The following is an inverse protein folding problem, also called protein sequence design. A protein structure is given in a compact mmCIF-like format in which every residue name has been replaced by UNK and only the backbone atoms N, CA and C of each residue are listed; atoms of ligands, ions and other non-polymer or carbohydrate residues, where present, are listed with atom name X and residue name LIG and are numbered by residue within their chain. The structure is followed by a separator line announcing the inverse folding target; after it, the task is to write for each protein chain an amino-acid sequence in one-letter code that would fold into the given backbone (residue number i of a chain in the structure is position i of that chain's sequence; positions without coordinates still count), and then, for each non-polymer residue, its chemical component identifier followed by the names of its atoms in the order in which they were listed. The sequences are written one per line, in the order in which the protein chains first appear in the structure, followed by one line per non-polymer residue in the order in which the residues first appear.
data_IF_537330977477
#
_entry.id   IF_537330977477
#
_cell.length_a   1.000
_cell.length_b   1.000
_cell.length_c   1.000
_cell.angle_alpha   90.00
_cell.angle_beta   90.00
_cell.angle_gamma   90.00
#
_symmetry.space_group_name_H-M   'P 1'
#
loop_
_entity.id
_entity.type
_entity.pdbx_description
1 polymer ?
#
# COMPACT_ATOMS: atom_id res chain seq x y z
N UNK A 1 17.31 -8.54 5.45
CA UNK A 1 16.27 -7.99 4.39
C UNK A 1 15.22 -6.55 5.46
N UNK A 2 15.52 -5.82 5.18
CA UNK A 2 14.86 -4.73 5.39
C UNK A 2 13.41 -5.01 4.92
N UNK A 3 12.15 -5.06 5.49
CA UNK A 3 10.72 -4.71 5.09
C UNK A 3 10.02 -3.30 5.45
N UNK A 4 9.30 -3.23 4.59
CA UNK A 4 8.14 -1.64 4.40
C UNK A 4 7.61 -1.68 6.07
N UNK A 5 7.41 -0.60 6.01
CA UNK A 5 6.31 -0.66 6.92
C UNK A 5 6.51 1.21 7.22
N UNK A 6 5.25 1.55 7.61
CA UNK A 6 5.26 2.99 8.30
C UNK A 6 5.27 3.95 9.30
N UNK A 7 5.73 4.88 9.72
CA UNK A 7 5.78 5.14 11.07
C UNK A 7 4.26 4.76 12.22
N UNK A 8 5.09 4.35 13.06
CA UNK A 8 4.11 4.03 14.27
C UNK A 8 3.31 5.12 14.46
N UNK A 9 3.36 6.30 14.47
CA UNK A 9 2.47 7.24 15.31
C UNK A 9 1.59 7.45 13.51
N UNK A 10 2.05 7.46 12.70
CA UNK A 10 0.66 7.38 11.20
C UNK A 10 0.02 6.26 10.96
N UNK A 11 0.83 4.99 11.70
CA UNK A 11 -0.38 3.90 11.66
C UNK A 11 -1.09 4.05 12.69
N UNK A 12 -1.16 4.69 14.33
CA UNK A 12 -1.95 4.97 15.19
C UNK A 12 -3.07 5.51 14.60
N UNK A 13 -2.41 6.96 13.68
CA UNK A 13 -3.30 7.66 13.18
C UNK A 13 -4.62 6.95 12.04
N UNK A 14 -4.22 5.93 11.20
CA UNK A 14 -4.73 5.63 10.48
C UNK A 14 -6.01 4.74 11.23
N UNK A 15 -5.61 4.12 12.26
CA UNK A 15 -6.37 3.52 13.22
C UNK A 15 -7.10 3.54 13.87
N UNK A 16 -7.23 5.38 14.37
CA UNK A 16 -7.63 6.04 15.12
C UNK A 16 -9.15 6.77 14.02
N UNK A 17 -9.07 6.96 12.43
CA UNK A 17 -9.42 7.30 11.77
C UNK A 17 -10.45 6.09 11.27
N UNK A 18 -9.69 4.78 10.87
CA UNK A 18 -10.61 3.60 10.38
C UNK A 18 -11.57 3.23 11.93
N UNK A 19 -11.12 3.26 12.93
CA UNK A 19 -12.08 2.98 13.95
C UNK A 19 -12.87 4.27 14.18
N UNK A 20 -13.21 5.29 14.09
CA UNK A 20 -14.22 6.23 13.51
C UNK A 20 -15.03 6.20 12.30
N UNK A 21 -14.45 5.89 11.15
CA UNK A 21 -15.46 5.31 10.14
C UNK A 21 -16.03 4.15 10.44
N UNK A 22 -15.82 3.31 11.51
CA UNK A 22 -16.43 1.77 11.08
C UNK A 22 -17.43 2.31 12.55
N UNK A 23 -17.28 2.91 13.07
CA UNK A 23 -18.20 3.31 14.05
C UNK A 23 -19.62 3.83 13.85
N UNK A 24 -19.21 5.30 12.52
CA UNK A 24 -19.86 6.07 11.93
C UNK A 24 -20.47 5.35 11.16
N UNK A 25 -20.51 4.04 10.56
CA UNK A 25 -20.89 3.11 9.30
C UNK A 25 -21.65 1.99 9.57
N UNK A 26 -22.19 1.77 11.25
CA UNK A 26 -23.28 0.91 11.25
C UNK A 26 -22.51 -0.17 11.12
N UNK A 27 -21.42 -0.82 11.38
CA UNK A 27 -20.89 -2.12 11.48
C UNK A 27 -20.78 -2.82 9.74
N UNK A 28 -21.02 -2.87 8.86
CA UNK A 28 -21.13 -3.75 7.26
C UNK A 28 -21.08 -2.69 6.12
N UNK A 29 -19.71 -2.10 6.27
CA UNK A 29 -19.03 -1.01 5.30
C UNK A 29 -17.77 -0.76 5.02
N UNK A 30 -17.54 -1.96 5.33
CA UNK A 30 -15.53 -1.11 5.47
C UNK A 30 -15.36 -1.67 4.06
N UNK A 31 -16.05 -2.17 2.40
CA UNK A 31 -15.67 -2.08 1.63
C UNK A 31 -15.73 -1.03 0.68
N UNK A 32 -16.46 0.33 1.22
CA UNK A 32 -16.95 1.73 1.02
C UNK A 32 -15.65 1.86 1.48
N UNK A 33 -14.45 1.66 2.46
CA UNK A 33 -13.44 2.29 2.99
C UNK A 33 -12.23 2.55 2.01
N UNK A 34 -12.52 1.07 1.28
CA UNK A 34 -11.49 0.62 0.54
C UNK A 34 -11.71 1.80 -1.03
N UNK A 35 -12.78 1.28 -1.63
CA UNK A 35 -13.68 1.87 -2.74
C UNK A 35 -13.39 3.48 -2.66
N UNK A 36 -13.46 4.08 -1.34
CA UNK A 36 -12.94 5.69 -0.97
C UNK A 36 -11.50 5.59 -1.00
N UNK A 37 -11.14 4.72 -0.66
CA UNK A 37 -9.35 4.99 -1.23
C UNK A 37 -8.85 4.99 -1.81
N UNK A 38 -8.98 4.50 -3.28
CA UNK A 38 -8.43 4.77 -4.43
C UNK A 38 -8.58 5.48 -5.22
N UNK A 39 -7.77 6.17 -6.33
CA UNK A 39 -7.98 7.21 -6.89
C UNK A 39 -9.29 6.92 -8.10
N UNK A 40 -9.49 8.25 -8.61
CA UNK A 40 -11.02 8.28 -9.37
C UNK A 40 -10.40 7.77 -11.45
N UNK A 41 -10.86 6.47 -11.19
CA UNK A 41 -10.66 5.97 -13.38
C UNK A 41 -10.62 6.48 -13.88
N UNK A 42 -9.67 6.91 -14.63
CA UNK A 42 -9.18 7.78 -15.46
C UNK A 42 -8.77 9.16 -15.47
N UNK A 43 -8.67 9.39 -14.12
CA UNK A 43 -7.56 10.38 -13.22
C UNK A 43 -6.63 10.64 -14.19
N UNK A 44 -5.61 11.55 -13.57
CA UNK A 44 -3.80 11.63 -13.76
C UNK A 44 -4.26 12.38 -12.03
N UNK A 45 -3.18 11.38 -11.37
CA UNK A 45 -2.77 11.54 -9.91
C UNK A 45 -1.37 12.08 -10.48
N UNK A 46 -0.60 13.40 -9.53
CA UNK A 46 0.33 13.98 -9.64
C UNK A 46 1.39 13.28 -8.29
N UNK A 47 2.62 13.30 -9.31
CA UNK A 47 3.98 12.89 -7.99
C UNK A 47 4.63 14.00 -8.29
N UNK A 48 5.26 14.28 -7.23
CA UNK A 48 5.89 15.36 -6.68
C UNK A 48 7.62 14.46 -6.04
N UNK A 49 8.72 14.93 -5.82
CA UNK A 49 9.95 15.01 -5.19
C UNK A 49 10.38 15.59 -4.26
N UNK A 50 10.68 15.06 -2.95
CA UNK A 50 11.46 15.95 -1.92
C UNK A 50 12.91 16.19 -2.41
N UNK A 51 13.93 15.36 -2.88
CA UNK A 51 15.06 14.98 -3.13
C UNK A 51 15.48 14.06 -4.19
N UNK A 52 17.00 13.64 -4.13
CA UNK A 52 17.18 12.95 -5.14
C UNK A 52 17.65 14.14 -6.54
N UNK A 53 18.08 13.47 -7.62
CA UNK A 53 18.47 13.66 -8.67
C UNK A 53 17.83 13.81 -10.12
N UNK A 54 17.93 14.34 -11.22
CA UNK A 54 16.73 14.15 -12.27
C UNK A 54 16.71 12.49 -13.16
N UNK A 55 17.50 11.76 -12.95
CA UNK A 55 17.71 10.54 -13.25
C UNK A 55 17.35 10.15 -12.39
N UNK A 56 17.52 9.60 -11.03
CA UNK A 56 16.41 9.19 -10.30
C UNK A 56 14.87 8.90 -10.41
N UNK A 57 14.67 10.80 -10.81
CA UNK A 57 13.14 10.95 -10.84
C UNK A 57 12.88 10.17 -12.33
N UNK A 58 13.53 10.20 -13.31
CA UNK A 58 12.77 9.79 -14.40
C UNK A 58 13.48 7.77 -13.96
N UNK A 59 14.33 7.58 -14.11
CA UNK A 59 14.52 6.19 -13.59
C UNK A 59 12.88 5.46 -12.73
N UNK A 60 12.61 6.47 -11.72
CA UNK A 60 11.30 5.79 -10.82
C UNK A 60 10.12 5.91 -11.83
N UNK A 61 10.04 7.23 -12.64
CA UNK A 61 8.88 7.25 -13.40
C UNK A 61 8.53 6.07 -14.78
N UNK A 62 9.85 5.71 -15.32
CA UNK A 62 10.18 4.84 -15.95
C UNK A 62 9.77 3.58 -15.37
N UNK A 63 10.15 2.87 -14.37
CA UNK A 63 9.84 1.67 -13.57
C UNK A 63 8.00 1.74 -13.36
N UNK A 64 7.38 2.88 -12.89
CA UNK A 64 5.82 2.70 -13.08
C UNK A 64 5.29 2.67 -14.21
N UNK A 65 5.60 2.70 -15.22
CA UNK A 65 5.12 2.47 -16.46
C UNK A 65 4.20 1.26 -16.65
N UNK A 66 4.72 0.22 -15.96
CA UNK A 66 3.73 -1.20 -16.16
C UNK A 66 2.81 -0.88 -15.61
N UNK A 67 2.46 -0.19 -14.42
CA UNK A 67 1.05 -0.14 -13.70
C UNK A 67 0.28 0.97 -14.26
N UNK A 68 0.95 2.11 -15.21
CA UNK A 68 -0.60 2.72 -16.09
C UNK A 68 -0.79 2.21 -17.25
N UNK A 69 -0.10 1.25 -17.76
CA UNK A 69 -0.06 0.77 -19.06
C UNK A 69 -0.83 -0.50 -18.26
N UNK A 70 -1.33 -1.05 -17.37
CA UNK A 70 -2.01 -2.07 -17.14
C UNK A 70 -3.72 -1.46 -16.48
N UNK A 71 -3.40 -0.21 -16.61
CA UNK A 71 -4.68 -0.02 -15.67
C UNK A 71 -5.35 1.29 -16.39
N UNK A 72 -6.49 2.03 -15.95
CA UNK A 72 -6.78 3.44 -16.71
C UNK A 72 -7.15 4.19 -15.29
N UNK A 73 -5.51 4.79 -15.15
CA UNK A 73 -4.93 5.66 -14.26
C UNK A 73 -3.91 6.43 -14.84
N UNK A 74 -3.36 7.60 -14.56
CA UNK A 74 -2.13 8.05 -15.43
C UNK A 74 -1.40 8.76 -14.19
N UNK A 75 0.28 8.36 -14.07
CA UNK A 75 0.96 9.18 -13.49
C UNK A 75 2.00 10.25 -13.58
N UNK A 76 1.44 11.53 -13.08
CA UNK A 76 2.11 12.96 -13.72
C UNK A 76 3.26 13.42 -13.06
N UNK A 77 4.10 12.56 -13.44
CA UNK A 77 5.60 13.49 -12.45
C UNK A 77 6.30 14.68 -12.97
N UNK A 78 5.29 15.80 -13.59
CA UNK A 78 5.22 17.07 -13.90
C UNK A 78 7.08 17.11 -15.09
N UNK A 79 7.27 16.29 -15.38
CA UNK A 79 8.48 15.90 -16.73
C UNK A 79 8.68 17.23 -17.44
N UNK A 80 9.64 18.05 -17.82
CA UNK A 80 9.44 18.89 -18.68
C UNK A 80 10.98 18.63 -19.52
N UNK A 81 10.36 18.01 -20.79
CA UNK A 81 11.90 18.20 -21.29
C UNK A 81 12.91 18.93 -22.15
N UNK A 82 12.44 20.27 -21.96
CA UNK A 82 13.14 21.26 -21.95
C UNK A 82 14.20 21.15 -21.35
N UNK A 83 14.41 21.13 -19.84
CA UNK A 83 15.02 21.39 -18.91
C UNK A 83 15.45 20.07 -17.95
N UNK A 84 14.69 18.45 -18.20
CA UNK A 84 14.99 17.44 -17.72
C UNK A 84 14.78 17.19 -16.49
N UNK A 85 13.87 18.09 -15.94
CA UNK A 85 13.07 18.74 -14.64
C UNK A 85 11.92 17.85 -14.36
N UNK A 86 11.71 17.42 -13.39
CA UNK A 86 10.52 16.77 -12.32
C UNK A 86 9.88 17.87 -11.58
N UNK A 87 8.41 17.44 -11.16
CA UNK A 87 7.99 18.09 -10.44
C UNK A 87 8.50 17.70 -8.83
N UNK A 88 8.73 19.37 -8.11
CA UNK A 88 9.05 19.40 -6.46
C UNK A 88 8.25 19.58 -5.60
N UNK A 89 7.95 19.36 -4.70
CA UNK A 89 7.87 19.25 -2.92
C UNK A 89 8.29 19.83 -1.88
N UNK A 90 8.00 20.84 -1.12
CA UNK A 90 8.66 21.08 0.06
C UNK A 90 7.88 20.50 1.47
N UNK A 91 8.45 20.47 2.58
CA UNK A 91 8.25 20.32 3.81
C UNK A 91 7.41 21.91 4.50
N UNK A 92 7.65 22.87 3.36
CA UNK A 92 7.09 24.03 3.74
C UNK A 92 6.18 23.96 2.83
N UNK A 93 5.44 23.41 2.31
CA UNK A 93 4.06 23.38 1.52
C UNK A 93 3.25 23.53 2.00
N UNK A 94 2.33 24.90 2.05
CA UNK A 94 0.89 24.53 2.68
C UNK A 94 0.00 24.42 1.74
N UNK A 95 0.27 24.25 0.25
CA UNK A 95 -1.15 23.59 -0.74
C UNK A 95 -0.07 22.40 -1.65
N UNK A 96 -0.64 21.56 -2.06
CA UNK A 96 -0.71 20.06 -2.19
C UNK A 96 0.21 20.34 -3.76
N UNK A 97 1.79 20.58 -3.80
CA UNK A 97 2.32 20.38 -5.21
C UNK A 97 1.96 19.12 -5.89
N UNK A 98 1.72 18.02 -5.32
CA UNK A 98 0.86 16.53 -6.06
C UNK A 98 0.26 15.83 -4.88
N UNK A 99 -0.32 14.91 -5.48
CA UNK A 99 -0.84 13.63 -4.61
C UNK A 99 -0.57 12.96 -3.90
N UNK A 100 0.76 12.26 -4.18
CA UNK A 100 1.83 11.55 -4.49
C UNK A 100 3.31 12.40 -3.81
N UNK A 101 3.61 12.84 -2.51
CA UNK A 101 4.68 13.38 -2.48
C UNK A 101 6.19 12.44 -1.95
N UNK A 102 6.93 11.93 -2.68
CA UNK A 102 7.88 10.78 -2.65
C UNK A 102 9.25 11.74 -2.09
N UNK A 103 9.94 10.44 -1.67
CA UNK A 103 11.11 11.23 -0.47
C UNK A 103 11.80 9.99 -0.58
N UNK A 104 13.18 9.95 -0.39
CA UNK A 104 14.55 9.53 -0.51
C UNK A 104 15.02 9.46 0.65
N UNK A 105 14.74 9.98 1.55
CA UNK A 105 15.28 10.79 3.33
C UNK A 105 15.22 10.14 4.83
N UNK A 106 14.13 9.33 4.70
CA UNK A 106 13.98 8.69 5.48
C UNK A 106 14.16 7.31 5.44
N UNK A 107 14.24 6.31 6.62
CA UNK A 107 15.13 4.84 6.73
C UNK A 107 13.55 4.06 5.87
N UNK A 108 13.56 3.13 5.21
CA UNK A 108 13.02 2.07 5.07
C UNK A 108 12.31 2.48 3.69
N UNK A 109 11.15 1.28 3.63
CA UNK A 109 10.14 1.58 2.50
C UNK A 109 8.93 1.52 2.96
N UNK A 110 8.49 2.88 2.36
CA UNK A 110 6.62 2.54 2.25
C UNK A 110 6.05 3.59 1.71
N UNK A 111 4.22 3.34 1.55
CA UNK A 111 3.75 4.53 0.95
C UNK A 111 2.22 4.09 1.86
N UNK A 112 1.57 5.54 2.03
CA UNK A 112 0.33 5.80 1.98
C UNK A 112 -0.49 4.92 1.12
N UNK A 113 -2.16 4.24 1.87
CA UNK A 113 -2.58 4.08 0.56
C UNK A 113 -3.82 5.12 0.15
N UNK A 114 -3.47 5.19 -1.81
CA UNK A 114 -4.06 5.75 -2.47
C UNK A 114 -4.48 6.90 -1.98
N UNK A 115 -5.71 7.79 -1.65
CA UNK A 115 -6.27 8.84 -1.17
C UNK A 115 -6.10 9.66 0.17
N UNK A 116 -5.41 8.19 1.26
CA UNK A 116 -4.45 8.22 1.78
C UNK A 116 -3.40 9.72 2.02
N UNK A 117 -3.18 9.41 1.05
CA UNK A 117 -2.02 10.26 0.77
C UNK A 117 -2.09 12.08 0.61
N UNK A 118 -3.95 12.19 0.50
CA UNK A 118 -4.23 13.52 0.32
C UNK A 118 -5.24 13.68 1.89
N UNK A 119 -5.53 12.62 2.82
CA UNK A 119 -6.22 12.76 3.56
C UNK A 119 -5.89 13.47 4.59
N UNK A 120 -5.92 14.46 5.77
CA UNK A 120 -5.41 15.24 6.42
C UNK A 120 -5.32 14.75 8.08
N UNK A 121 -6.57 13.66 7.95
CA UNK A 121 -6.32 12.94 9.69
C UNK A 121 -5.30 11.80 9.60
N UNK A 122 -4.67 11.41 8.46
CA UNK A 122 -3.34 11.08 8.57
C UNK A 122 -2.14 11.38 8.93
N UNK A 123 -0.96 11.03 9.84
CA UNK A 123 -0.31 11.68 10.54
C UNK A 123 -0.21 13.13 10.79
N UNK A 124 0.48 12.95 11.79
CA UNK A 124 0.14 14.24 12.92
C UNK A 124 0.30 15.78 11.92
N UNK A 125 -0.23 16.93 12.37
CA UNK A 125 0.28 18.16 11.76
C UNK A 125 1.31 18.61 12.20
N UNK A 126 1.88 18.56 11.03
CA UNK A 126 3.12 18.44 11.17
C UNK A 126 4.21 17.49 11.57
N UNK A 127 3.72 16.89 11.54
CA UNK A 127 5.27 15.60 11.43
C UNK A 127 5.60 15.09 10.37
N UNK A 128 6.64 14.21 10.02
CA UNK A 128 7.10 14.55 8.36
C UNK A 128 6.32 12.89 7.44
N UNK A 129 5.38 12.45 7.54
CA UNK A 129 4.96 11.54 7.19
C UNK A 129 3.32 11.84 7.53
N UNK A 130 2.71 11.82 6.52
CA UNK A 130 0.88 11.77 6.23
C UNK A 130 0.25 12.24 5.06
N UNK A 131 -0.34 12.74 5.34
CA UNK A 131 -1.69 13.15 4.28
C UNK A 131 -1.60 14.72 4.04
N UNK A 132 -0.80 15.59 5.25
CA UNK A 132 -1.03 17.14 4.90
C UNK A 132 0.15 17.68 3.31
N UNK A 133 -0.20 18.81 2.78
CA UNK A 133 0.67 18.99 1.68
C UNK A 133 2.49 18.72 1.85
N UNK A 134 3.09 18.95 3.07
CA UNK A 134 4.11 19.36 3.52
C UNK A 134 4.49 18.32 3.99
N UNK A 135 4.23 17.21 4.27
CA UNK A 135 4.37 15.62 4.29
C UNK A 135 4.56 14.44 3.35
N UNK A 136 5.35 13.43 3.89
CA UNK A 136 5.86 12.44 2.61
C UNK A 136 4.49 11.54 2.45
N UNK A 137 4.18 10.92 1.20
CA UNK A 137 3.07 10.06 1.70
C UNK A 137 3.64 8.58 0.98
N UNK A 138 4.70 8.85 0.52
CA UNK A 138 5.62 7.38 -0.28
C UNK A 138 7.23 7.76 -0.03
N UNK A 139 8.02 7.28 0.47
CA UNK A 139 9.52 7.09 1.27
C UNK A 139 10.29 5.76 0.32
N UNK A 140 10.93 5.62 -0.84
CA UNK A 140 12.18 5.02 -1.23
C UNK A 140 13.30 4.89 -0.51
N UNK A 141 13.79 4.89 0.90
CA UNK A 141 14.73 5.14 1.82
C UNK A 141 16.12 5.24 1.35
N UNK A 142 17.28 5.64 1.19
CA UNK A 142 18.56 5.63 1.00
C UNK A 142 18.33 5.35 -1.07
N UNK A 143 18.06 5.85 -2.24
CA UNK A 143 17.82 5.57 -3.23
C UNK A 143 18.38 6.83 -4.12
N UNK A 144 18.27 7.90 -3.10
CA UNK A 144 19.21 8.66 -3.83
C UNK A 144 20.84 8.91 -3.73
N UNK A 145 20.98 7.49 -2.47
CA UNK A 145 22.42 7.60 -2.63
C UNK A 145 22.88 5.79 -3.40
N UNK A 146 22.32 5.00 -3.07
CA UNK A 146 22.55 3.97 -3.47
C UNK A 146 21.32 3.22 -4.44
N UNK A 147 20.82 2.42 -5.42
CA UNK A 147 19.98 1.27 -5.77
C UNK A 147 19.99 0.08 -5.64
N UNK A 148 19.60 -0.66 -4.36
CA UNK A 148 19.52 -2.09 -4.76
C UNK A 148 19.26 -2.55 -5.83
N UNK A 149 19.85 -4.33 -5.61
CA UNK A 149 19.25 -5.09 -6.44
C UNK A 149 17.51 -4.99 -6.61
N UNK A 150 17.16 -4.95 -7.73
CA UNK A 150 15.72 -5.50 -8.35
C UNK A 150 14.96 -3.99 -7.22
N UNK A 151 15.39 -2.65 -7.53
CA UNK A 151 15.11 -1.12 -6.88
C UNK A 151 13.41 -0.93 -7.81
N UNK A 152 13.73 -1.57 -9.08
CA UNK A 152 12.21 -0.85 -9.87
C UNK A 152 11.12 -2.08 -9.26
N UNK A 153 11.17 -3.06 -9.13
CA UNK A 153 10.02 -4.07 -7.90
C UNK A 153 9.85 -3.33 -6.69
N UNK A 154 10.22 -2.98 -6.28
CA UNK A 154 10.26 -2.01 -4.58
C UNK A 154 9.31 -0.47 -4.67
N UNK A 155 9.35 0.31 -6.25
CA UNK A 155 8.93 1.05 -6.39
C UNK A 155 7.80 0.94 -6.96
N UNK A 156 7.54 -0.46 -8.17
CA UNK A 156 6.59 -0.75 -8.31
C UNK A 156 5.46 -1.13 -7.25
N UNK A 157 6.13 -2.06 -6.23
CA UNK A 157 5.52 -2.08 -4.91
C UNK A 157 4.53 -0.66 -4.57
N UNK A 158 5.64 0.21 -4.01
CA UNK A 158 5.30 1.53 -2.93
C UNK A 158 4.33 2.22 -4.07
N UNK A 159 4.47 2.10 -5.04
CA UNK A 159 3.27 2.83 -6.32
C UNK A 159 1.70 2.18 -6.08
N UNK A 160 2.63 1.23 -6.20
CA UNK A 160 0.65 -0.31 -6.33
C UNK A 160 -0.05 0.45 -5.09
N UNK A 161 0.51 0.94 -3.83
CA UNK A 161 0.10 1.16 -2.80
C UNK A 161 -0.16 2.35 -2.84
N UNK A 162 0.65 3.24 -3.21
CA UNK A 162 0.50 4.69 -3.68
C UNK A 162 -1.23 5.01 -4.39
N UNK A 163 -1.37 3.81 -5.13
CA UNK A 163 -2.67 4.13 -6.13
C UNK A 163 -3.85 2.85 -5.58
N UNK A 164 -3.82 2.37 -4.12
CA UNK A 164 -5.08 1.90 -3.35
C UNK A 164 -4.14 0.14 -3.04
N UNK A 165 -3.48 -0.22 -3.97
CA UNK A 165 -3.47 -1.57 -3.28
C UNK A 165 -2.98 -1.69 -1.87
N UNK A 166 -3.43 -2.46 -0.83
CA UNK A 166 -2.88 -3.37 0.31
C UNK A 166 -2.16 -4.60 -0.34
N UNK A 167 -1.27 -4.61 0.76
CA UNK A 167 0.05 -5.41 0.65
C UNK A 167 -0.73 -7.09 0.49
N UNK A 168 -0.21 -7.90 -0.67
CA UNK A 168 -0.77 -8.87 -0.81
C UNK A 168 -0.66 -10.26 -0.09
N UNK A 169 0.34 -9.80 1.16
CA UNK A 169 0.72 -10.48 2.16
C UNK A 169 -0.78 -10.23 2.93
N UNK A 170 -1.52 -9.31 2.77
CA UNK A 170 -2.85 -9.76 3.75
C UNK A 170 -3.59 -10.95 3.18
N UNK A 171 -3.08 -11.02 1.83
CA UNK A 171 -3.44 -12.82 0.99
C UNK A 171 -2.90 -13.87 1.74
N UNK A 172 -2.08 -13.44 3.05
CA UNK A 172 -2.21 -14.76 3.67
C UNK A 172 -2.78 -15.58 4.59
N UNK A 173 -4.05 -15.26 4.14
CA UNK A 173 -5.79 -15.50 4.00
C UNK A 173 -5.33 -17.30 3.82
N UNK A 174 -6.12 -17.88 4.71
CA UNK A 174 -5.93 -19.30 4.69
C UNK A 174 -4.79 -20.08 5.03
N UNK A 175 -4.36 -21.71 3.90
CA UNK A 175 -2.85 -22.16 4.14
C UNK A 175 -1.77 -21.57 4.73
N UNK A 176 -1.53 -20.35 3.85
CA UNK A 176 -0.23 -19.86 4.09
C UNK A 176 0.42 -19.19 5.02
N UNK A 177 -0.28 -18.73 6.21
CA UNK A 177 -0.17 -18.56 7.72
C UNK A 177 0.12 -19.27 8.54
N UNK A 178 -0.34 -20.87 7.82
CA UNK A 178 0.42 -22.01 8.49
C UNK A 178 1.81 -22.12 7.95
N UNK A 179 1.95 -21.83 6.87
CA UNK A 179 3.47 -22.13 6.44
C UNK A 179 4.79 -21.52 6.98
N UNK A 180 4.52 -20.32 8.06
CA UNK A 180 5.57 -19.71 8.17
C UNK A 180 6.23 -20.03 9.61
N UNK A 181 7.35 -20.00 9.92
CA UNK A 181 7.78 -20.24 11.20
C UNK A 181 8.20 -18.96 11.75
N UNK A 182 7.47 -18.67 12.60
CA UNK A 182 6.84 -17.33 13.40
C UNK A 182 7.89 -17.45 14.62
N UNK A 183 7.36 -18.61 15.33
CA UNK A 183 8.40 -18.98 16.21
C UNK A 183 10.07 -19.79 16.23
N UNK A 184 10.87 -19.70 17.07
CA UNK A 184 12.27 -20.30 16.69
C UNK A 184 12.19 -21.71 17.05
N UNK A 185 13.27 -22.43 16.44
CA UNK A 185 13.64 -23.87 16.37
C UNK A 185 13.61 -24.05 17.73
N UNK A 186 13.03 -25.02 18.33
CA UNK A 186 12.41 -25.64 19.89
C UNK A 186 14.48 -25.61 20.03
N UNK A 187 14.68 -25.01 21.52
CA UNK A 187 16.15 -24.84 22.18
C UNK A 187 16.94 -24.28 21.87
N UNK A 188 16.75 -23.35 20.41
CA UNK A 188 17.44 -22.31 19.52
C UNK A 188 17.67 -21.38 20.48
N UNK A 189 19.54 -21.00 20.63
CA UNK A 189 20.27 -20.31 21.26
C UNK A 189 20.27 -18.82 20.45
N UNK A 190 19.99 -17.62 20.74
CA UNK A 190 19.80 -16.36 20.45
C UNK A 190 21.21 -16.26 19.36
N UNK A 191 21.24 -16.39 18.34
CA UNK A 191 22.80 -16.20 17.66
C UNK A 191 22.93 -15.02 16.70
N UNK A 192 23.89 -14.43 16.17
CA UNK A 192 23.85 -13.02 15.29
C UNK A 192 25.14 -12.83 14.64
N UNK A 193 25.55 -12.62 13.19
CA UNK A 193 26.42 -12.73 12.98
C UNK A 193 27.02 -11.27 12.59
N UNK A 194 28.17 -10.79 12.26
CA UNK A 194 28.81 -9.62 12.11
C UNK A 194 27.80 -8.28 11.73
N UNK A 195 26.99 -8.26 11.25
CA UNK A 195 26.14 -7.20 11.31
C UNK A 195 24.71 -7.21 11.88
N UNK A 196 25.06 -8.22 13.00
CA UNK A 196 23.54 -8.35 13.69
C UNK A 196 22.54 -9.01 13.75
N UNK A 197 22.23 -9.08 12.18
CA UNK A 197 21.24 -10.43 11.86
C UNK A 197 21.27 -11.50 13.03
N UNK A 198 20.41 -11.70 12.84
CA UNK A 198 19.70 -13.60 14.01
C UNK A 198 20.02 -14.28 12.49
N UNK A 199 20.74 -14.85 13.39
CA UNK A 199 21.36 -16.35 12.17
C UNK A 199 21.33 -17.95 13.01
N UNK A 200 21.79 -19.26 12.35
CA UNK A 200 21.33 -20.29 12.95
C UNK A 200 22.07 -20.43 13.79
N UNK A 201 22.59 -20.83 15.54
CA UNK A 201 23.34 -21.19 15.71
C UNK A 201 24.00 -22.74 15.92
N UNK A 202 25.24 -22.67 16.29
CA UNK A 202 25.95 -23.68 16.91
C UNK A 202 25.52 -25.27 16.00
N UNK A 203 24.25 -25.47 17.04
CA UNK A 203 23.39 -26.87 16.52
C UNK A 203 22.91 -26.66 15.40
N UNK A 204 22.79 -25.87 14.36
CA UNK A 204 21.88 -25.76 13.42
C UNK A 204 20.14 -25.11 13.37
N UNK A 205 20.38 -24.56 14.75
CA UNK A 205 18.84 -24.93 15.06
C UNK A 205 18.89 -22.80 14.34
N UNK A 206 17.12 -22.28 14.34
CA UNK A 206 17.25 -21.34 13.17
C UNK A 206 16.11 -20.61 14.27
N UNK A 207 16.43 -19.04 13.99
CA UNK A 207 15.49 -17.89 14.68
C UNK A 207 14.60 -18.21 13.87
N UNK A 208 12.56 -17.70 14.27
CA UNK A 208 11.58 -17.78 13.80
C UNK A 208 11.57 -16.56 13.32
N UNK A 209 10.58 -15.98 12.36
CA UNK A 209 9.96 -14.56 12.17
C UNK A 209 10.37 -13.73 13.61
N UNK A 210 9.74 -13.83 14.43
CA UNK A 210 9.61 -12.59 15.72
C UNK A 210 10.86 -12.25 15.90
N UNK A 211 11.65 -13.59 16.13
CA UNK A 211 13.39 -13.35 16.49
C UNK A 211 14.16 -12.56 15.35
N UNK A 212 14.05 -13.38 14.34
CA UNK A 212 14.89 -12.48 13.37
C UNK A 212 14.69 -11.01 12.99
N UNK A 213 13.40 -10.66 13.02
CA UNK A 213 12.79 -9.23 12.77
C UNK A 213 12.93 -8.44 14.12
N UNK A 214 13.66 -9.05 15.09
CA UNK A 214 13.75 -8.45 16.11
C UNK A 214 15.34 -7.56 16.50
N UNK A 215 16.09 -8.03 15.27
CA UNK A 215 17.17 -7.53 14.69
C UNK A 215 17.65 -6.78 13.43
N UNK A 216 18.80 -6.59 13.59
CA UNK A 216 18.79 -5.49 12.03
C UNK A 216 18.22 -6.25 11.17
N UNK A 217 18.05 -5.43 10.01
CA UNK A 217 18.09 -4.09 10.12
C UNK A 217 16.59 -3.39 10.58
N UNK A 218 15.72 -4.50 10.98
CA UNK A 218 14.41 -4.09 11.17
C UNK A 218 14.23 -3.35 13.14
N UNK A 219 14.74 -4.32 13.84
CA UNK A 219 14.14 -4.06 14.54
C UNK A 219 12.68 -3.74 15.61
N UNK A 220 11.99 -4.55 15.14
CA UNK A 220 10.57 -4.81 15.07
C UNK A 220 10.25 -5.64 16.32
N UNK A 221 9.36 -4.75 17.31
CA UNK A 221 8.82 -5.60 18.34
C UNK A 221 7.69 -6.55 18.18
N UNK A 222 7.36 -7.34 18.33
CA UNK A 222 6.64 -8.48 18.26
C UNK A 222 5.15 -8.08 17.84
N UNK A 223 4.81 -6.74 18.35
CA UNK A 223 3.01 -6.59 18.20
C UNK A 223 3.31 -6.17 16.84
N UNK A 224 4.77 -4.91 16.45
CA UNK A 224 5.09 -4.42 15.52
C UNK A 224 4.80 -5.81 13.93
N UNK A 225 5.40 -6.80 14.33
CA UNK A 225 5.56 -8.20 13.52
C UNK A 225 4.05 -8.52 13.48
N UNK A 226 3.15 -8.85 14.41
CA UNK A 226 2.05 -9.17 14.33
C UNK A 226 1.00 -7.80 13.55
N UNK A 227 1.32 -6.82 13.69
CA UNK A 227 0.24 -5.88 13.14
C UNK A 227 0.53 -6.19 11.51
N UNK A 228 2.07 -6.13 11.14
CA UNK A 228 2.83 -5.86 9.68
C UNK A 228 2.37 -7.55 9.11
N UNK A 229 2.65 -8.62 9.45
CA UNK A 229 2.94 -10.21 8.90
C UNK A 229 1.70 -10.49 9.00
N UNK A 230 0.75 -10.48 10.70
CA UNK A 230 -0.27 -11.67 10.71
C UNK A 230 -1.38 -10.93 9.93
N UNK A 231 -2.17 -12.18 9.63
CA UNK A 231 -3.36 -12.03 8.80
C UNK A 231 -4.50 -11.36 9.98
N UNK A 232 -4.86 -10.04 9.69
CA UNK A 232 -6.47 -9.55 10.13
C UNK A 232 -7.31 -10.08 9.50
N UNK A 233 -7.88 -10.34 10.20
CA UNK A 233 -10.02 -11.29 9.10
C UNK A 233 -10.43 -9.71 8.70
N UNK A 234 -10.05 -9.39 7.40
CA UNK A 234 -10.88 -8.10 6.81
C UNK A 234 -11.40 -8.19 5.21
N UNK A 235 -11.60 -8.97 5.07
CA UNK A 235 -12.86 -8.87 4.29
C UNK A 235 -13.01 -7.91 3.10
N UNK A 236 -12.46 -7.19 2.88
CA UNK A 236 -12.30 -6.36 2.16
C UNK A 236 -11.80 -5.89 1.10
N UNK A 237 -10.39 -6.68 0.93
CA UNK A 237 -9.30 -6.48 -0.18
C UNK A 237 -9.95 -7.09 -1.52
N UNK A 238 -9.95 -6.08 -2.60
CA UNK A 238 -10.43 -7.53 -3.96
C UNK A 238 -9.30 -7.94 -4.09
N UNK A 239 -9.96 -9.92 -3.50
CA UNK A 239 -8.99 -10.68 -3.08
C UNK A 239 -9.16 -11.53 -4.06
N UNK A 240 -8.24 -11.19 -5.22
CA UNK A 240 -8.39 -12.78 -6.22
C UNK A 240 -7.51 -13.80 -5.56
N UNK A 241 -7.30 -14.79 -5.99
CA UNK A 241 -6.20 -15.89 -5.72
C UNK A 241 -4.84 -15.04 -5.57
N UNK A 242 -4.40 -16.13 -4.35
CA UNK A 242 -3.13 -15.81 -4.27
C UNK A 242 -2.13 -16.03 -5.37
N UNK A 243 -1.27 -14.72 -5.39
CA UNK A 243 -0.66 -15.08 -6.74
C UNK A 243 0.93 -14.95 -5.96
N UNK A 244 1.65 -15.90 -6.44
CA UNK A 244 3.16 -16.23 -5.86
C UNK A 244 3.80 -15.69 -6.68
N UNK A 245 3.19 -14.87 -7.81
CA UNK A 245 4.66 -14.40 -8.82
C UNK A 245 4.29 -12.19 -8.07
N UNK A 246 3.21 -12.11 -7.68
CA UNK A 246 3.02 -10.92 -7.64
C UNK A 246 4.15 -10.06 -6.86
N UNK A 247 4.54 -8.68 -7.00
CA UNK A 247 5.41 -7.52 -6.45
C UNK A 247 5.08 -7.30 -5.30
N UNK A 248 4.02 -7.72 -4.98
CA UNK A 248 3.04 -6.93 -3.93
C UNK A 248 3.72 -8.27 -2.62
N UNK A 249 4.12 -9.16 -2.60
CA UNK A 249 4.33 -10.56 -1.79
C UNK A 249 5.81 -10.33 -1.27
N UNK A 250 6.01 -10.18 0.06
CA UNK A 250 7.15 -10.10 0.64
C UNK A 250 7.96 -11.21 0.42
N UNK A 251 8.83 -11.14 0.35
CA UNK A 251 10.00 -12.55 -0.27
C UNK A 251 10.88 -12.44 1.09
N UNK A 252 10.28 -14.01 1.88
CA UNK A 252 10.89 -14.14 2.86
C UNK A 252 12.61 -15.18 2.44
N UNK A 253 13.17 -15.28 3.39
CA UNK A 253 14.36 -16.23 3.73
C UNK A 253 13.68 -17.63 3.11
N UNK A 254 14.31 -18.75 3.03
CA UNK A 254 13.64 -20.07 3.04
C UNK A 254 13.45 -20.57 4.30
N UNK A 255 14.25 -20.08 4.82
CA UNK A 255 14.02 -20.45 6.38
C UNK A 255 12.68 -19.91 7.27
N UNK A 256 12.00 -18.67 6.66
CA UNK A 256 11.17 -18.63 7.17
C UNK A 256 10.04 -19.50 6.93
N UNK A 257 9.95 -20.42 5.95
CA UNK A 257 8.45 -21.16 5.81
C UNK A 257 8.90 -23.07 6.28
N UNK A 258 7.91 -23.67 6.85
CA UNK A 258 7.92 -24.60 7.14
C UNK A 258 8.73 -25.82 6.28
N UNK A 259 8.04 -25.64 5.01
CA UNK A 259 8.46 -26.74 3.37
C UNK A 259 9.25 -25.56 2.81
N UNK A 260 10.19 -26.55 2.47
CA UNK A 260 11.43 -26.70 1.01
C UNK A 260 11.22 -26.99 -0.11
N UNK A 261 10.82 -26.76 -1.34
CA UNK A 261 10.28 -25.02 -1.42
C UNK A 261 8.66 -25.00 -0.45
N UNK A 262 8.26 -24.25 -0.28
CA UNK A 262 6.95 -23.59 0.45
C UNK A 262 6.31 -23.38 -1.11
N UNK A 263 4.91 -23.51 -1.16
CA UNK A 263 3.77 -22.80 -2.17
C UNK A 263 3.66 -22.13 -1.64
N UNK A 264 3.78 -21.42 -0.71
CA UNK A 264 3.82 -19.50 -0.18
C UNK A 264 5.08 -18.89 -0.06
N UNK A 265 6.20 -19.57 -0.85
CA UNK A 265 6.95 -18.60 -0.98
C UNK A 265 7.43 -17.83 -2.38
N UNK A 266 7.15 -16.72 -2.53
CA UNK A 266 7.64 -15.95 -3.80
C UNK A 266 8.23 -16.77 -5.10
N UNK A 267 7.47 -16.74 -5.98
CA UNK A 267 7.83 -17.13 -7.36
C UNK A 267 8.42 -16.14 -8.58
N UNK A 268 7.84 -15.30 -8.67
CA UNK A 268 7.95 -14.16 -9.22
C UNK A 268 9.53 -13.58 -9.05
N UNK A 269 9.76 -12.87 -10.14
CA UNK A 269 11.44 -12.68 -10.26
C UNK A 269 11.68 -11.16 -8.95
N UNK A 270 9.89 -10.58 -8.50
CA UNK A 270 10.01 -9.57 -7.55
C UNK A 270 10.91 -8.41 -8.11
N UNK A 271 10.18 -7.89 -9.47
CA UNK A 271 10.95 -6.76 -10.12
C UNK A 271 9.64 -6.57 -11.24
N UNK A 272 8.91 -7.39 -11.96
CA UNK A 272 7.91 -7.33 -12.90
C UNK A 272 6.51 -7.41 -11.90
N UNK A 273 5.53 -6.75 -12.47
CA UNK A 273 3.97 -6.87 -12.37
C UNK A 273 3.60 -8.35 -13.12
N UNK A 274 3.19 -9.33 -12.36
CA UNK A 274 2.87 -10.30 -12.51
C UNK A 274 1.20 -10.40 -13.56
N UNK A 275 0.86 -11.49 -13.59
CA UNK A 275 -0.42 -10.94 -14.63
C UNK A 275 -1.38 -10.88 -13.81
N UNK A 276 -1.35 -11.44 -11.93
CA UNK A 276 -2.46 -11.26 -11.27
C UNK A 276 -2.46 -9.56 -10.75
N UNK A 277 -0.83 -9.10 -10.73
CA UNK A 277 -1.06 -7.56 -10.35
C UNK A 277 -1.83 -6.76 -11.46
N UNK A 278 -1.51 -7.18 -12.90
CA UNK A 278 -1.91 -6.35 -13.77
C UNK A 278 -3.36 -6.95 -13.29
N UNK A 279 -4.07 -7.81 -13.62
CA UNK A 279 -5.66 -8.22 -13.00
C UNK A 279 -6.34 -7.55 -11.97
N UNK A 280 -5.81 -7.11 -10.63
CA UNK A 280 -6.29 -6.42 -9.55
C UNK A 280 -6.27 -4.79 -10.27
N UNK A 281 -4.83 -4.69 -10.62
CA UNK A 281 -5.10 -3.28 -11.72
C UNK A 281 -6.16 -2.83 -12.63
N UNK A 282 -6.32 -3.63 -13.33
CA UNK A 282 -8.01 -3.64 -13.92
C UNK A 282 -9.52 -3.73 -13.51
N UNK A 283 -9.16 -4.28 -12.38
CA UNK A 283 -10.19 -4.67 -11.47
C UNK A 283 -10.69 -3.23 -10.47
N UNK A 284 -9.49 -2.29 -10.14
CA UNK A 284 -9.40 -1.30 -9.34
C UNK A 284 -9.33 -0.29 -10.47
N UNK A 285 -9.28 -0.19 -11.65
CA UNK A 285 -8.98 0.97 -12.75
C UNK A 285 -9.00 0.59 -13.89
N UNK A 286 -10.83 -0.04 -14.43
CA UNK A 286 -11.57 -0.13 -15.49
C UNK A 286 -10.92 0.53 -16.35
N UNK A 287 -10.73 0.06 -17.92
CA UNK A 287 -10.91 0.39 -19.17
C UNK A 287 -12.15 0.97 -19.36
N UNK A 288 -13.05 -0.04 -19.85
CA UNK A 288 -14.22 0.33 -20.67
C UNK A 288 -15.38 0.45 -19.34
N UNK A 289 -16.54 1.27 -20.48
CA UNK A 289 -17.70 1.82 -20.08
C UNK A 289 -18.74 0.99 -19.41
N UNK A 290 -18.55 -0.81 -19.61
CA UNK A 290 -19.10 -1.63 -19.10
C UNK A 290 -18.65 -2.16 -17.36
N UNK A 291 -17.50 -1.95 -17.79
CA UNK A 291 -16.67 -2.04 -16.38
C UNK A 291 -16.83 -1.40 -15.54
N UNK A 292 -16.83 0.06 -15.60
CA UNK A 292 -17.32 1.08 -15.31
C UNK A 292 -18.44 1.08 -14.51
N UNK A 293 -19.80 0.54 -15.31
CA UNK A 293 -21.07 0.16 -15.01
C UNK A 293 -20.93 -0.81 -13.82
N UNK A 294 -20.77 -1.79 -14.13
CA UNK A 294 -20.12 -2.61 -13.33
C UNK A 294 -19.41 -2.27 -12.01
N UNK A 295 -18.45 -1.55 -11.77
CA UNK A 295 -18.32 -0.97 -10.73
C UNK A 295 -19.17 0.55 -9.44
N UNK A 296 -19.80 0.96 -11.18
CA UNK A 296 -20.99 2.00 -10.19
C UNK A 296 -22.53 1.03 -9.62
N UNK A 297 -22.88 -0.01 -10.46
CA UNK A 297 -23.92 -0.96 -9.81
C UNK A 297 -23.31 -1.72 -8.38
N UNK A 298 -22.27 -1.95 -8.35
CA UNK A 298 -21.96 -2.57 -6.91
C UNK A 298 -22.00 -1.53 -5.83
N UNK A 299 -21.15 0.03 -6.39
CA UNK A 299 -21.11 1.25 -5.22
C UNK A 299 -22.78 1.33 -5.06
N UNK A 300 -23.66 1.70 -6.25
CA UNK A 300 -25.09 1.64 -5.63
C UNK A 300 -25.57 0.88 -4.60
N UNK A 301 -25.10 -0.69 -5.03
CA UNK A 301 -25.80 -1.91 -4.17
C UNK A 301 -25.57 -1.63 -2.63
N UNK A 302 -24.05 -1.14 -2.73
CA UNK A 302 -23.75 -0.50 -1.01
C UNK A 302 -24.39 0.67 -0.85
N UNK A 303 -24.55 1.49 -1.64
CA UNK A 303 -25.86 2.51 -1.20
C UNK A 303 -26.64 2.48 -0.21
N UNK A 304 -27.12 1.74 -1.61
CA UNK A 304 -28.72 1.03 -0.88
C UNK A 304 -28.83 0.41 0.45
N UNK A 305 -28.19 -0.67 0.52
CA UNK A 305 -28.07 -1.24 2.19
C UNK A 305 -28.45 -0.36 3.39
N UNK A 306 -26.98 0.43 3.18
CA UNK A 306 -26.78 1.55 3.92
C UNK A 306 -28.45 2.34 4.05
N UNK A 307 -28.58 2.79 2.93
CA UNK A 307 -29.99 3.86 3.18
C UNK A 307 -31.33 2.58 3.33
N UNK A 308 -31.06 1.57 3.61
CA UNK A 308 -32.19 0.48 4.22
C UNK A 308 -31.91 -0.10 5.95
N UNK A 309 -30.92 0.91 6.35
CA UNK A 309 -30.79 0.16 7.93
C UNK A 309 -31.56 1.13 8.41
N UNK A 310 -32.66 0.74 8.81
CA UNK A 310 -33.65 1.59 10.08
C UNK A 310 -33.43 2.46 10.54
N UNK A 311 -34.61 3.14 10.60
CA UNK A 311 -35.27 4.24 11.00
C UNK A 311 -34.93 4.05 12.32
N UNK A 312 -33.90 5.12 13.20
CA UNK A 312 -32.96 4.99 14.09
C UNK A 312 -31.88 5.31 14.35
N UNK A 313 -31.80 6.69 14.45
CA UNK A 313 -31.24 7.54 14.75
C UNK A 313 -31.03 9.07 14.39
N UNK A 314 -31.81 10.14 14.38
CA UNK A 314 -31.55 10.91 14.66
C UNK A 314 -30.36 11.71 15.18
N UNK A 315 -29.16 12.32 15.28
CA UNK A 315 -28.04 12.77 15.09
C UNK A 315 -26.78 12.24 15.79
N UNK A 316 -25.91 11.47 15.10
CA UNK A 316 -24.77 10.82 15.36
C UNK A 316 -24.40 10.25 13.48
N UNK A 317 -24.77 10.92 12.88
CA UNK A 317 -24.58 10.16 11.67
C UNK A 317 -23.91 10.20 10.67
N UNK A 318 -23.30 9.20 10.31
CA UNK A 318 -22.65 8.67 9.68
C UNK A 318 -22.58 9.37 7.73
N UNK A 319 -23.34 10.55 7.60
CA UNK A 319 -23.42 11.41 7.02
C UNK A 319 -22.52 11.47 6.05
N UNK A 320 -21.07 12.35 6.61
CA UNK A 320 -19.90 12.61 6.19
C UNK A 320 -19.44 11.39 5.06
N UNK A 321 -19.43 10.26 5.49
CA UNK A 321 -19.18 9.10 4.79
C UNK A 321 -19.90 8.74 3.76
N UNK A 322 -21.46 8.66 3.72
CA UNK A 322 -22.30 8.36 2.92
C UNK A 322 -22.06 9.64 1.78
N UNK A 323 -21.82 10.86 2.12
CA UNK A 323 -21.81 11.85 1.25
C UNK A 323 -20.27 11.67 1.00
N UNK A 324 -19.04 11.65 1.53
CA UNK A 324 -18.18 11.40 0.60
C UNK A 324 -18.14 9.89 -0.16
N UNK A 325 -18.93 9.40 -0.11
CA UNK A 325 -19.35 7.54 -1.29
C UNK A 325 -20.30 8.81 -2.32
N UNK A 326 -21.32 9.25 -1.46
CA UNK A 326 -22.53 9.61 -3.04
C UNK A 326 -21.23 10.40 -3.45
N UNK A 327 -20.69 11.47 -3.53
CA UNK A 327 -19.77 12.53 -4.14
C UNK A 327 -18.64 11.70 -4.80
N UNK A 328 -18.26 10.60 -4.60
CA UNK A 328 -17.43 8.79 -5.12
C UNK A 328 -18.17 9.15 -6.35
N UNK A 329 -19.37 8.15 -6.30
CA UNK A 329 -20.14 7.48 -7.36
C UNK A 329 -20.41 8.71 -8.19
N UNK A 330 -20.99 10.05 -8.04
CA UNK A 330 -21.18 10.86 -8.72
C UNK A 330 -19.95 11.50 -9.66
N UNK A 331 -18.85 11.09 -9.54
CA UNK A 331 -17.63 11.42 -10.27
C UNK A 331 -17.33 10.00 -10.72
N UNK A 332 -17.18 8.83 -10.10
CA UNK A 332 -17.13 7.95 -11.40
C UNK A 332 -18.32 7.43 -12.65
N UNK A 333 -19.50 7.96 -12.40
CA UNK A 333 -20.95 8.65 -13.24
C UNK A 333 -20.30 9.41 -14.63
N UNK A 334 -19.42 10.72 -14.01
CA UNK A 334 -19.12 11.67 -14.82
C UNK A 334 -17.78 11.08 -15.78
N UNK A 335 -16.87 10.22 -15.31
CA UNK A 335 -15.70 9.67 -15.70
C UNK A 335 -16.09 8.69 -17.27
N UNK A 336 -17.45 8.38 -16.87
CA UNK A 336 -17.90 7.39 -17.35
C UNK A 336 -18.27 8.06 -18.67
N UNK A 337 -19.32 8.89 -18.88
CA UNK A 337 -19.99 9.87 -19.27
C UNK A 337 -18.76 10.50 -20.44
N UNK A 338 -17.80 10.69 -19.78
CA UNK A 338 -16.47 11.60 -20.18
C UNK A 338 -15.70 10.86 -22.04
N UNK A 339 -16.23 9.12 -21.85
CA UNK A 339 -15.46 8.51 -22.57
C UNK A 339 -14.23 7.99 -22.64
N UNK A 340 -13.14 7.46 -22.60
CA UNK A 340 -12.10 7.11 -23.11
C UNK A 340 -11.35 8.09 -24.11
N UNK A 341 -10.38 9.02 -23.58
CA UNK A 341 -9.44 9.67 -24.34
C UNK A 341 -8.19 8.96 -24.72
#
# INVERSE_FOLDING_TARGET
MQLESLPDDVVASIEVRDRWRRASAGGGLEFLVTDIARWTPGSTVRVAFLDGDEQLHADIAGATAQITDACNLNLDFGHDPASGTFRRWTPSDTAYAAEIRVSFDLEGYFSLVGTDSTDRTVGAGGGPVGGNPGQRSLNLGGYAVNRPARWEGTVRHEFLHAIGFHHSHQNMRGTCEEEFRWDDDAGYMPTRDGDGVFVADAAGRRPGIYTYLAGEPNRWPRAKVDHNLRTEDDPDVVAGPFDPQSVMLYRFPSFFYKSAPSSCAPTGDGQNLSAGDQRGLRLLYPHTADELADLQTRADAVLHSIGTGGEGLRGSDGGELAEAYRSRVETLVAAQAAGPR
#
